data_IF_808484199714
#
_entry.id   IF_808484199714
#
_cell.length_a   1.000
_cell.length_b   1.000
_cell.length_c   1.000
_cell.angle_alpha   90.00
_cell.angle_beta   90.00
_cell.angle_gamma   90.00
#
_symmetry.space_group_name_H-M   'P 1'
#
loop_
_entity.id
_entity.type
_entity.pdbx_description
1 polymer ?
#
# COMPACT_ATOMS: atom_id res chain seq x y z
N UNK A 1 -22.45 -52.11 -18.79
CA UNK A 1 -22.50 -50.34 -18.16
C UNK A 1 -21.67 -49.72 -17.87
N UNK A 2 -20.83 -49.04 -18.50
CA UNK A 2 -18.92 -47.89 -18.82
C UNK A 2 -20.05 -46.42 -18.36
N UNK A 3 -19.38 -46.00 -17.09
CA UNK A 3 -19.39 -44.71 -16.96
C UNK A 3 -18.92 -43.53 -17.48
N UNK A 4 -19.73 -42.88 -18.42
CA UNK A 4 -19.50 -41.41 -18.99
C UNK A 4 -18.52 -40.55 -18.22
N UNK A 5 -16.96 -40.40 -18.09
CA UNK A 5 -16.23 -39.50 -17.18
C UNK A 5 -16.78 -38.09 -18.24
N UNK A 6 -17.19 -37.06 -17.46
CA UNK A 6 -17.89 -35.92 -18.22
C UNK A 6 -15.80 -35.06 -18.07
N UNK A 7 -15.38 -34.99 -19.27
CA UNK A 7 -14.03 -33.90 -18.97
C UNK A 7 -14.80 -32.63 -19.48
N UNK A 8 -14.99 -31.67 -18.56
CA UNK A 8 -14.61 -30.20 -18.90
C UNK A 8 -14.03 -29.51 -19.97
N UNK A 9 -14.33 -29.75 -21.00
CA UNK A 9 -13.29 -28.81 -22.44
C UNK A 9 -13.54 -27.55 -22.20
N UNK A 10 -12.41 -26.68 -21.38
CA UNK A 10 -12.54 -25.44 -21.34
C UNK A 10 -12.12 -24.59 -23.09
N UNK A 11 -13.10 -24.77 -23.84
CA UNK A 11 -13.19 -23.73 -25.23
C UNK A 11 -12.01 -23.00 -24.37
N UNK A 12 -11.01 -22.87 -25.26
CA UNK A 12 -10.16 -21.43 -25.37
C UNK A 12 -10.53 -21.27 -26.55
N UNK A 13 -11.50 -19.87 -26.20
CA UNK A 13 -11.83 -18.75 -27.48
C UNK A 13 -10.41 -17.90 -27.80
N UNK A 14 -9.55 -18.63 -28.62
CA UNK A 14 -8.36 -17.68 -29.64
C UNK A 14 -9.07 -16.85 -30.47
N UNK A 15 -10.11 -15.62 -29.79
CA UNK A 15 -10.63 -14.51 -30.55
C UNK A 15 -9.64 -13.49 -30.36
N UNK A 16 -9.34 -13.01 -31.68
CA UNK A 16 -8.67 -11.56 -31.96
C UNK A 16 -8.43 -10.48 -31.41
N UNK A 17 -7.61 -10.08 -29.95
CA UNK A 17 -7.39 -8.84 -30.05
C UNK A 17 -6.09 -8.45 -29.20
N UNK A 18 -5.65 -8.57 -30.70
CA UNK A 18 -4.44 -8.06 -30.48
C UNK A 18 -4.26 -6.34 -30.18
N UNK A 19 -4.50 -6.11 -29.67
CA UNK A 19 -4.66 -4.61 -29.11
C UNK A 19 -4.84 -4.45 -27.58
N UNK A 20 -4.90 -4.98 -26.95
CA UNK A 20 -5.18 -5.08 -25.69
C UNK A 20 -4.39 -5.21 -24.28
N UNK A 21 -4.06 -6.70 -24.82
CA UNK A 21 -2.95 -7.38 -24.11
C UNK A 21 -1.87 -6.63 -23.69
N UNK A 22 -1.07 -5.84 -24.92
CA UNK A 22 0.08 -4.80 -24.19
C UNK A 22 -0.45 -3.80 -23.56
N UNK A 23 -1.69 -3.32 -22.85
CA UNK A 23 -1.87 -2.48 -22.30
C UNK A 23 -1.44 -2.73 -20.46
N UNK A 24 -1.99 -3.90 -20.56
CA UNK A 24 -2.07 -4.56 -19.21
C UNK A 24 -0.67 -5.02 -18.74
N UNK A 25 0.35 -4.95 -19.80
CA UNK A 25 1.44 -5.89 -19.64
C UNK A 25 2.53 -4.34 -19.37
N UNK A 26 2.17 -3.56 -20.20
CA UNK A 26 2.82 -2.29 -19.59
C UNK A 26 2.97 -1.61 -18.68
N UNK A 27 1.28 -1.76 -17.95
CA UNK A 27 0.86 -1.47 -16.42
C UNK A 27 1.15 -2.29 -15.72
N UNK A 28 1.47 -3.67 -15.56
CA UNK A 28 2.14 -4.26 -14.96
C UNK A 28 3.30 -4.28 -14.37
N UNK A 29 3.98 -4.06 -15.63
CA UNK A 29 5.99 -3.48 -16.09
C UNK A 29 6.34 -2.40 -15.23
N UNK A 30 5.40 -1.57 -15.14
CA UNK A 30 5.55 -0.16 -14.63
C UNK A 30 5.42 -0.34 -13.40
N UNK A 31 4.54 -1.00 -13.07
CA UNK A 31 4.08 -0.67 -11.56
C UNK A 31 5.39 -1.20 -10.47
N UNK A 32 6.04 -2.56 -10.59
CA UNK A 32 6.94 -2.86 -10.35
C UNK A 32 8.59 -2.02 -10.10
N UNK A 33 8.09 -0.65 -11.11
CA UNK A 33 9.50 -0.34 -10.78
C UNK A 33 9.51 0.96 -9.76
N UNK A 34 8.13 1.27 -8.96
CA UNK A 34 7.61 1.96 -8.51
C UNK A 34 8.22 2.04 -6.98
N UNK A 35 9.16 2.50 -6.60
CA UNK A 35 10.32 2.33 -5.54
C UNK A 35 9.32 2.26 -4.14
N UNK A 36 8.43 2.39 -3.87
CA UNK A 36 7.75 2.99 -2.44
C UNK A 36 6.38 1.91 -2.97
N UNK A 37 6.13 0.82 -3.87
CA UNK A 37 4.94 0.33 -3.89
C UNK A 37 5.20 -0.81 -2.47
N UNK A 38 5.57 -1.25 -2.18
CA UNK A 38 5.54 -2.09 -1.06
C UNK A 38 5.22 -0.95 0.38
N UNK A 39 5.64 0.45 0.52
CA UNK A 39 5.86 0.75 1.41
C UNK A 39 4.17 1.17 1.59
N UNK A 40 3.67 1.17 0.52
CA UNK A 40 2.12 2.15 0.34
C UNK A 40 1.33 0.78 0.40
N UNK A 41 1.49 -0.32 0.20
CA UNK A 41 0.61 -1.54 0.53
C UNK A 41 0.96 -1.85 2.17
N UNK A 42 2.18 -1.71 2.41
CA UNK A 42 2.19 -1.86 3.99
C UNK A 42 1.53 -0.94 5.02
N UNK A 43 1.53 0.16 4.30
CA UNK A 43 1.02 1.52 5.37
C UNK A 43 -0.69 1.37 5.11
N UNK A 44 -1.30 1.09 3.90
CA UNK A 44 -2.72 0.32 3.63
C UNK A 44 -3.12 -0.51 4.55
N UNK A 45 -2.11 -1.67 5.16
CA UNK A 45 -2.67 -2.75 6.12
C UNK A 45 -2.56 -2.23 7.54
N UNK A 46 -2.20 -1.44 7.75
CA UNK A 46 -2.20 -0.92 9.11
C UNK A 46 -3.15 0.49 9.85
N UNK A 47 -4.31 0.54 8.63
CA UNK A 47 -5.51 0.76 8.64
C UNK A 47 -6.28 -0.26 9.26
N UNK A 48 -5.72 -1.83 8.98
CA UNK A 48 -6.60 -2.81 9.38
C UNK A 48 -5.98 -2.83 11.30
N UNK A 49 -4.89 -3.19 11.13
CA UNK A 49 -4.35 -3.32 12.50
C UNK A 49 -4.93 -1.74 13.55
N UNK A 50 -5.16 -0.61 13.15
CA UNK A 50 -5.59 0.05 13.73
C UNK A 50 -7.31 -0.42 13.95
N UNK A 51 -8.47 -0.92 13.19
CA UNK A 51 -9.43 -0.78 13.33
C UNK A 51 -9.49 -2.29 14.09
N UNK A 52 -8.24 -3.64 14.25
CA UNK A 52 -8.33 -4.14 14.96
C UNK A 52 -7.95 -4.02 16.67
N UNK A 53 -7.21 -3.08 16.70
CA UNK A 53 -7.01 -2.38 18.13
C UNK A 53 -8.13 -1.99 19.37
N UNK A 54 -9.19 -0.93 17.84
CA UNK A 54 -10.33 -0.32 18.59
C UNK A 54 -11.47 -1.53 18.65
N UNK A 55 -11.39 -2.44 18.14
CA UNK A 55 -12.65 -3.28 18.08
C UNK A 55 -12.04 -4.46 19.57
N UNK A 56 -10.65 -4.73 19.99
CA UNK A 56 -10.24 -5.09 20.95
C UNK A 56 -10.47 -4.19 22.37
N UNK A 57 -10.36 -3.55 22.13
CA UNK A 57 -10.79 -2.36 23.34
C UNK A 57 -12.58 -2.52 23.56
N UNK A 58 -13.47 -2.52 22.35
CA UNK A 58 -14.77 -2.72 22.50
C UNK A 58 -14.85 -3.60 23.33
N UNK A 59 -14.22 -5.23 23.14
CA UNK A 59 -14.53 -6.46 24.31
C UNK A 59 -14.44 -5.96 25.29
N UNK A 60 -15.59 -6.61 26.29
CA UNK A 60 -15.45 -7.09 27.32
C UNK A 60 -14.51 -6.99 28.27
N UNK A 61 -13.78 -8.17 27.76
CA UNK A 61 -12.31 -8.81 28.84
C UNK A 61 -11.50 -8.37 27.46
N UNK A 62 -10.72 -7.84 27.25
CA UNK A 62 -9.75 -7.22 26.59
C UNK A 62 -8.06 -8.21 26.94
N UNK A 63 -7.84 -9.04 25.94
CA UNK A 63 -6.80 -9.67 25.49
C UNK A 63 -6.07 -8.64 25.54
N UNK A 64 -5.12 -8.78 26.57
CA UNK A 64 -3.82 -7.85 26.47
C UNK A 64 -2.80 -8.16 25.63
N UNK A 65 -2.25 -8.97 25.32
CA UNK A 65 -1.50 -9.82 24.90
C UNK A 65 -1.64 -9.96 23.16
N UNK A 66 -2.98 -9.98 22.73
CA UNK A 66 -3.35 -9.70 21.25
C UNK A 66 -2.91 -7.99 21.11
N UNK A 67 -3.44 -7.35 22.01
CA UNK A 67 -3.14 -5.80 21.93
C UNK A 67 -2.09 -5.11 21.84
N UNK A 68 -0.98 -5.90 23.22
CA UNK A 68 0.46 -5.83 23.13
C UNK A 68 1.19 -5.91 21.42
N UNK A 69 0.24 -7.08 20.99
CA UNK A 69 1.08 -7.45 19.37
C UNK A 69 0.90 -6.86 18.94
N UNK A 70 -0.47 -6.46 18.31
CA UNK A 70 -0.84 -5.25 17.24
C UNK A 70 -0.12 -3.45 17.51
N UNK A 71 -0.63 -3.51 18.67
CA UNK A 71 0.40 -2.00 19.12
C UNK A 71 2.19 -2.26 18.67
N UNK A 72 2.78 -3.69 19.02
CA UNK A 72 4.30 -3.70 18.73
C UNK A 72 4.11 -3.75 17.05
N UNK A 73 3.22 -4.72 16.03
CA UNK A 73 3.04 -4.89 15.06
C UNK A 73 3.10 -3.14 13.88
N UNK A 74 1.99 -2.77 14.63
CA UNK A 74 2.11 -0.75 14.45
C UNK A 74 3.68 -0.13 13.87
N UNK A 75 3.56 -0.34 15.83
CA UNK A 75 5.27 0.54 15.57
C UNK A 75 6.27 -0.06 14.88
N UNK A 76 6.18 -1.79 15.04
CA UNK A 76 7.11 -1.96 13.61
C UNK A 76 7.22 -1.61 12.48
N UNK A 77 6.31 -1.41 11.67
CA UNK A 77 5.55 -0.77 10.35
C UNK A 77 6.11 0.66 10.61
N UNK A 78 5.14 1.33 11.36
CA UNK A 78 5.80 3.02 11.22
C UNK A 78 6.69 3.19 11.17
N UNK A 79 7.71 2.58 12.15
CA UNK A 79 9.36 2.59 12.24
C UNK A 79 10.03 2.72 10.77
N UNK A 80 10.00 1.03 10.67
CA UNK A 80 9.75 0.90 8.97
C UNK A 80 9.42 1.75 7.57
N UNK A 81 8.23 2.10 7.79
CA UNK A 81 7.78 2.99 7.00
C UNK A 81 8.47 4.48 6.73
N UNK A 82 9.65 4.65 7.93
CA UNK A 82 10.76 5.98 7.93
C UNK A 82 11.87 5.57 7.56
N UNK A 83 12.00 4.75 8.64
CA UNK A 83 14.28 4.16 8.41
C UNK A 83 14.09 3.26 7.43
N UNK A 84 13.13 2.31 7.23
CA UNK A 84 13.40 1.36 6.28
C UNK A 84 13.15 0.09 6.94
N UNK A 85 12.89 -1.44 6.49
CA UNK A 85 13.21 -2.68 7.29
C UNK A 85 12.85 -3.49 6.37
N UNK A 86 14.51 -4.53 6.17
CA UNK A 86 14.51 -5.34 5.39
C UNK A 86 13.46 -6.51 5.62
N UNK A 87 13.53 -7.03 7.22
CA UNK A 87 12.23 -7.87 7.34
C UNK A 87 10.80 -7.74 7.05
N UNK A 88 10.62 -6.41 6.47
CA UNK A 88 9.34 -6.32 6.52
C UNK A 88 9.40 -5.38 4.46
N UNK A 89 10.62 -5.87 4.34
CA UNK A 89 10.63 -5.16 2.86
C UNK A 89 10.47 -3.97 2.56
N UNK A 90 10.29 -3.17 3.70
CA UNK A 90 10.05 -2.13 3.46
C UNK A 90 11.57 -0.84 3.69
N UNK A 91 11.37 0.08 2.02
CA UNK A 91 12.36 0.99 2.53
C UNK A 91 12.78 1.79 2.48
N UNK A 92 12.09 2.57 3.31
CA UNK A 92 11.82 4.07 4.04
C UNK A 92 11.17 4.64 2.77
N UNK A 93 11.82 5.99 3.09
CA UNK A 93 11.50 7.00 2.96
C UNK A 93 12.55 8.43 2.84
N UNK A 94 13.12 8.96 2.23
CA UNK A 94 13.68 10.62 2.62
C UNK A 94 13.34 11.83 2.16
N UNK A 95 11.84 11.53 0.97
CA UNK A 95 11.21 12.66 0.41
C UNK A 95 10.19 13.16 1.86
N UNK A 96 10.80 14.68 1.64
CA UNK A 96 10.20 15.37 2.72
C UNK A 96 8.98 15.25 3.27
N UNK A 97 8.00 15.00 2.28
CA UNK A 97 6.34 15.26 2.41
C UNK A 97 6.04 14.59 2.82
N UNK A 98 6.96 12.98 2.83
CA UNK A 98 6.70 11.72 3.14
C UNK A 98 7.04 11.45 5.02
N UNK A 99 8.00 11.77 5.28
CA UNK A 99 9.15 11.95 6.03
C UNK A 99 8.46 13.11 6.58
N UNK A 100 7.82 14.27 7.07
CA UNK A 100 7.00 15.14 7.53
C UNK A 100 5.75 14.72 8.00
N UNK A 101 4.98 13.79 7.47
CA UNK A 101 3.55 12.79 7.98
C UNK A 101 4.04 11.80 8.71
N UNK A 102 5.14 11.61 8.35
CA UNK A 102 5.32 9.84 9.38
C UNK A 102 6.07 10.24 10.40
N UNK A 103 6.51 11.07 10.77
CA UNK A 103 6.95 11.83 11.58
C UNK A 103 6.13 12.11 12.55
N UNK A 104 5.51 13.17 12.23
CA UNK A 104 3.75 13.30 12.79
C UNK A 104 3.02 12.43 13.66
N UNK A 105 2.82 11.47 12.39
CA UNK A 105 2.48 9.63 12.68
C UNK A 105 2.54 9.21 14.35
N UNK A 106 4.08 9.47 13.79
CA UNK A 106 5.09 8.55 14.86
C UNK A 106 4.84 9.55 16.52
N UNK A 107 4.61 10.53 16.27
CA UNK A 107 4.78 11.51 17.46
C UNK A 107 2.94 11.27 18.13
N UNK A 108 1.79 11.67 17.67
CA UNK A 108 0.89 10.93 17.74
C UNK A 108 0.49 10.14 17.94
N UNK A 109 1.13 8.63 17.52
CA UNK A 109 1.25 6.96 18.01
C UNK A 109 1.43 7.37 19.62
N UNK A 110 2.83 7.81 19.75
CA UNK A 110 3.52 7.85 20.56
C UNK A 110 2.80 8.05 22.44
N UNK A 111 1.95 9.43 21.76
CA UNK A 111 0.71 9.83 22.84
C UNK A 111 -0.49 8.65 22.98
N UNK A 112 -1.10 8.12 21.89
CA UNK A 112 -2.47 7.59 21.86
C UNK A 112 -2.47 5.82 22.55
N UNK A 113 -0.90 5.27 22.17
CA UNK A 113 -0.45 4.14 22.33
C UNK A 113 -0.19 3.98 23.99
N UNK A 114 0.57 5.16 24.71
CA UNK A 114 -0.24 5.54 26.15
C UNK A 114 -1.27 5.42 26.72
N UNK A 115 -2.18 6.15 26.10
CA UNK A 115 -3.75 5.93 26.48
C UNK A 115 -3.98 4.63 26.46
N UNK A 116 -3.60 3.90 25.33
CA UNK A 116 -4.58 2.95 25.28
C UNK A 116 -4.37 1.95 26.48
N UNK A 117 -2.63 1.69 26.56
CA UNK A 117 -1.65 1.10 27.57
C UNK A 117 -3.06 1.20 29.10
N UNK A 118 -3.10 2.34 29.12
CA UNK A 118 -3.91 3.04 30.49
C UNK A 118 -5.00 2.59 30.61
N UNK A 119 -5.87 2.37 29.15
CA UNK A 119 -7.24 1.96 29.12
C UNK A 119 -7.23 0.32 29.63
N UNK A 120 -6.73 -0.31 29.21
CA UNK A 120 -6.89 -1.85 30.18
C UNK A 120 -7.31 -1.75 31.63
N UNK A 121 -6.43 -1.06 32.01
CA UNK A 121 -6.68 -0.54 33.59
C UNK A 121 -7.61 -0.10 33.68
N UNK A 122 -8.06 0.81 33.05
CA UNK A 122 -9.30 1.70 33.63
C UNK A 122 -10.29 1.95 32.30
N UNK A 123 -11.17 1.63 32.86
CA UNK A 123 -12.37 1.20 31.56
C UNK A 123 -13.38 2.55 30.89
N UNK A 124 -12.88 3.63 31.60
CA UNK A 124 -13.75 4.92 31.75
C UNK A 124 -12.71 5.69 30.45
N UNK A 125 -11.33 5.04 30.50
CA UNK A 125 -10.48 5.80 29.55
C UNK A 125 -10.82 5.20 28.22
N UNK A 126 -11.57 4.15 27.86
CA UNK A 126 -11.39 3.45 26.95
C UNK A 126 -12.22 4.38 25.45
N UNK A 127 -13.37 4.84 25.52
CA UNK A 127 -13.62 5.63 24.62
C UNK A 127 -13.18 6.78 24.33
N UNK A 128 -12.07 7.21 25.37
CA UNK A 128 -11.09 8.29 25.03
C UNK A 128 -9.87 7.99 24.02
N UNK A 129 -9.44 6.58 24.41
CA UNK A 129 -8.49 5.57 23.63
C UNK A 129 -8.57 5.49 22.01
N UNK A 130 -10.53 4.76 21.95
CA UNK A 130 -10.97 4.77 20.62
C UNK A 130 -11.09 6.17 19.87
N UNK A 131 -11.57 7.41 20.42
CA UNK A 131 -11.42 8.39 20.00
C UNK A 131 -10.20 9.11 18.85
N UNK A 132 -9.13 8.51 19.90
CA UNK A 132 -7.78 8.90 19.20
C UNK A 132 -7.29 7.87 18.11
N UNK A 133 -7.62 6.69 18.60
CA UNK A 133 -7.47 5.52 17.04
C UNK A 133 -7.90 6.35 16.34
N UNK A 134 -9.51 6.22 16.16
CA UNK A 134 -10.05 7.48 15.07
C UNK A 134 -9.30 8.50 14.34
N UNK A 135 -8.61 9.38 14.93
CA UNK A 135 -7.68 10.46 14.75
C UNK A 135 -6.82 9.67 14.12
N UNK A 136 -5.77 8.77 14.61
CA UNK A 136 -4.83 8.12 14.14
C UNK A 136 -5.60 7.08 12.50
N UNK A 137 -6.71 6.94 12.20
CA UNK A 137 -6.58 6.59 11.25
C UNK A 137 -7.00 7.64 10.04
N UNK A 138 -7.66 8.71 10.66
CA UNK A 138 -7.54 9.80 9.48
C UNK A 138 -6.24 9.98 9.03
N UNK A 139 -5.03 10.24 9.83
CA UNK A 139 -3.38 10.32 9.71
C UNK A 139 -3.12 9.52 8.93
N UNK A 140 -3.56 8.43 8.80
CA UNK A 140 -3.43 7.11 8.17
C UNK A 140 -3.80 7.19 6.91
N UNK A 141 -4.96 7.39 6.45
CA UNK A 141 -5.56 7.89 5.16
C UNK A 141 -4.80 9.10 4.86
N UNK A 142 -4.56 9.96 5.46
CA UNK A 142 -4.12 10.98 4.33
C UNK A 142 -2.34 10.72 4.08
N UNK A 143 -1.47 9.70 4.71
CA UNK A 143 -0.39 9.14 4.39
C UNK A 143 -0.96 8.47 3.30
N UNK A 144 -1.72 7.62 3.24
CA UNK A 144 -2.46 6.60 2.15
C UNK A 144 -2.71 7.49 0.91
N UNK A 145 -2.86 8.40 1.00
CA UNK A 145 -3.41 9.66 -0.54
C UNK A 145 -2.23 10.04 -0.89
N UNK A 146 -1.04 10.71 0.24
CA UNK A 146 0.42 11.03 -0.37
C UNK A 146 0.64 9.94 -1.35
N UNK A 147 0.63 8.70 -0.99
CA UNK A 147 1.44 7.68 -1.32
C UNK A 147 0.23 7.54 -2.42
N UNK A 148 -0.93 7.08 -2.46
CA UNK A 148 -1.49 7.45 -4.48
C UNK A 148 -0.95 8.76 -5.18
N UNK A 149 -1.08 9.33 -4.92
CA UNK A 149 -0.38 10.88 -5.35
C UNK A 149 0.66 10.79 -5.72
N UNK A 150 1.48 10.30 -5.23
CA UNK A 150 2.83 9.70 -5.64
C UNK A 150 2.51 8.71 -6.95
N UNK A 151 2.62 7.98 -6.46
CA UNK A 151 2.37 6.62 -7.69
C UNK A 151 1.68 6.96 -8.73
N UNK A 152 0.75 8.01 -8.61
CA UNK A 152 0.11 8.30 -10.14
C UNK A 152 0.30 9.36 -11.00
N UNK A 153 1.63 10.10 -10.10
CA UNK A 153 2.57 10.98 -11.03
C UNK A 153 3.77 9.98 -11.21
N UNK A 154 3.67 8.92 -10.66
CA UNK A 154 5.38 8.54 -11.38
C UNK A 154 4.09 7.28 -12.83
N UNK A 155 3.38 7.21 -12.75
CA UNK A 155 2.45 6.30 -13.52
C UNK A 155 2.28 7.12 -14.90
N UNK A 156 1.96 8.65 -14.70
CA UNK A 156 1.78 9.35 -16.16
C UNK A 156 3.39 9.59 -16.73
N UNK A 157 4.29 10.00 -15.51
CA UNK A 157 5.68 10.24 -15.81
C UNK A 157 6.23 8.88 -17.57
N UNK A 158 5.88 7.87 -16.78
CA UNK A 158 6.59 6.61 -17.17
C UNK A 158 5.60 6.51 -18.46
N UNK A 159 4.12 6.75 -18.83
CA UNK A 159 3.79 6.81 -20.04
C UNK A 159 4.33 7.73 -20.90
N UNK A 160 4.46 9.09 -20.49
CA UNK A 160 4.66 10.35 -21.28
C UNK A 160 6.54 9.18 -21.65
N UNK A 161 7.10 9.09 -21.05
CA UNK A 161 8.54 8.65 -21.32
C UNK A 161 8.40 7.66 -22.71
N UNK A 162 7.49 6.26 -22.32
CA UNK A 162 7.30 5.74 -23.82
C UNK A 162 6.57 5.85 -24.72
N UNK A 163 6.04 7.28 -24.82
CA UNK A 163 5.25 7.90 -25.59
C UNK A 163 6.44 8.82 -26.75
N UNK A 164 7.35 9.48 -26.18
CA UNK A 164 8.10 9.85 -26.33
C UNK A 164 9.37 9.36 -26.74
N UNK A 165 10.30 7.54 -26.21
CA UNK A 165 10.79 6.91 -26.74
C UNK A 165 10.14 6.20 -28.17
N UNK A 166 8.94 5.91 -28.20
CA UNK A 166 8.44 5.48 -29.25
C UNK A 166 8.18 6.45 -30.50
N UNK A 167 7.89 7.98 -30.54
CA UNK A 167 8.11 8.64 -31.20
C UNK A 167 9.72 9.01 -31.64
N UNK A 168 10.74 9.16 -31.14
CA UNK A 168 12.11 9.17 -31.42
C UNK A 168 12.57 7.63 -31.78
N UNK A 169 12.33 6.84 -31.65
CA UNK A 169 12.74 5.55 -32.56
C UNK A 169 12.12 5.88 -33.89
N UNK A 170 10.85 5.95 -34.16
CA UNK A 170 10.04 5.93 -35.14
C UNK A 170 10.43 7.18 -36.21
N UNK A 171 10.82 8.58 -35.43
CA UNK A 171 11.82 10.05 -36.55
C UNK A 171 13.08 9.07 -36.76
N UNK A 172 13.55 8.03 -36.40
CA UNK A 172 14.90 8.06 -36.50
C UNK A 172 14.90 6.56 -38.02
N UNK A 173 13.68 5.53 -37.49
CA UNK A 173 13.50 4.60 -38.65
C UNK A 173 13.22 5.29 -39.89
N UNK A 174 12.15 6.64 -40.01
CA UNK A 174 11.92 7.15 -41.11
C UNK A 174 13.02 7.96 -41.94
N UNK A 175 13.75 8.67 -40.87
CA UNK A 175 14.85 9.39 -41.41
C UNK A 175 15.70 8.42 -42.11
N UNK A 176 16.22 6.97 -41.78
CA UNK A 176 16.87 6.17 -42.52
C UNK A 176 16.47 5.56 -43.36
N UNK A 177 15.08 5.26 -43.56
CA UNK A 177 14.29 5.09 -44.49
C UNK A 177 14.34 6.14 -46.04
N UNK A 178 14.73 7.03 -45.53
CA UNK A 178 14.36 8.45 -46.48
C UNK A 178 15.81 8.48 -47.28
N UNK A 179 17.09 8.18 -46.55
CA UNK A 179 18.06 7.88 -47.26
C UNK A 179 18.41 6.30 -48.41
N UNK A 180 17.78 5.35 -48.23
CA UNK A 180 17.88 4.36 -48.80
C UNK A 180 16.92 4.68 -50.16
#
# INVERSE_FOLDING_TARGET
>A
MKKLTQTLTIALLVGTASGEASSYIEDYAITKEYKLLNDMRVARKQQELILKMGRELDARDVDVELLKALEGRFTQVLNGLIYGDDSLELRGTKLPAFRSKLVELKRVWGEESKLMRDSISNIDLRDEAKAKLNGLMIKMSELIELYNQSYSRFKQKSKISSIVYRHTLNSEKRHIASIL
#
